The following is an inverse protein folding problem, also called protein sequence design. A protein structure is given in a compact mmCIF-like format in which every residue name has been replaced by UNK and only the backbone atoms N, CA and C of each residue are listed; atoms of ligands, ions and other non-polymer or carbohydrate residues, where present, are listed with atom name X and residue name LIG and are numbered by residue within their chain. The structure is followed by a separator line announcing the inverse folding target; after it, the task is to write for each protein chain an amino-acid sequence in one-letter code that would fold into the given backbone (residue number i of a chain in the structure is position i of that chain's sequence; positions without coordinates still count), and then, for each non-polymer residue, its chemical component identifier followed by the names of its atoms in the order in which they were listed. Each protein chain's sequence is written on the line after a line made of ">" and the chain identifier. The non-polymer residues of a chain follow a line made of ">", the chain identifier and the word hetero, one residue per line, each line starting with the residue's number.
data_IF_236995641207
#
_entry.id   IF_236995641207
#
_cell.length_a   1.000
_cell.length_b   1.000
_cell.length_c   1.000
_cell.angle_alpha   90.00
_cell.angle_beta   90.00
_cell.angle_gamma   90.00
#
_symmetry.space_group_name_H-M   'P 1'
#
loop_
_entity.id
_entity.type
_entity.pdbx_description
1 polymer ?
#
# COMPACT_ATOMS: atom_id res chain seq x y z
N UNK A 1 -50.36 23.45 -11.17
CA UNK A 1 -50.56 21.86 -10.72
C UNK A 1 -49.60 22.64 -8.82
N UNK A 2 -50.21 22.18 -7.78
CA UNK A 2 -50.28 22.39 -6.52
C UNK A 2 -49.27 21.06 -6.24
N UNK A 3 -48.11 20.79 -5.44
CA UNK A 3 -47.68 19.95 -4.91
C UNK A 3 -48.47 19.89 -3.25
N UNK A 4 -49.16 19.20 -3.13
CA UNK A 4 -49.60 18.99 -1.54
C UNK A 4 -48.41 18.55 -0.74
N UNK A 5 -48.64 19.35 0.16
CA UNK A 5 -47.40 19.25 1.64
C UNK A 5 -47.20 17.66 1.58
N UNK A 6 -47.91 16.61 1.70
CA UNK A 6 -47.23 15.39 1.74
C UNK A 6 -46.64 15.14 0.42
N UNK A 7 -46.47 15.35 -0.92
CA UNK A 7 -45.83 15.10 -1.76
C UNK A 7 -44.33 15.91 -1.63
N UNK A 8 -44.37 16.82 -1.15
CA UNK A 8 -43.06 18.06 -0.80
C UNK A 8 -42.74 17.24 0.00
N UNK A 9 -42.87 16.90 1.13
CA UNK A 9 -42.40 16.07 2.27
C UNK A 9 -41.41 14.67 1.98
N UNK A 10 -42.39 13.76 1.02
CA UNK A 10 -41.68 12.83 0.23
C UNK A 10 -40.65 13.06 -1.02
N UNK A 11 -40.71 14.07 -1.75
CA UNK A 11 -39.94 14.12 -2.31
C UNK A 11 -38.80 14.61 -1.81
N UNK A 12 -38.42 15.24 -0.24
CA UNK A 12 -37.69 15.83 0.33
C UNK A 12 -36.52 14.52 1.11
N UNK A 13 -37.61 13.18 1.15
CA UNK A 13 -37.19 12.27 1.96
C UNK A 13 -35.76 11.92 1.12
N UNK A 14 -36.60 11.47 0.00
CA UNK A 14 -35.86 10.96 -1.49
C UNK A 14 -34.70 11.79 -1.53
N UNK A 15 -34.78 13.00 -2.04
CA UNK A 15 -33.52 14.08 -2.03
C UNK A 15 -32.60 13.80 -0.98
N UNK A 16 -32.96 13.79 0.46
CA UNK A 16 -31.83 13.59 1.55
C UNK A 16 -31.16 12.29 1.37
N UNK A 17 -31.99 11.79 1.41
CA UNK A 17 -31.32 9.89 0.89
C UNK A 17 -30.70 9.62 -0.39
N UNK A 18 -30.31 10.61 -1.21
CA UNK A 18 -29.69 10.28 -2.46
C UNK A 18 -28.34 11.31 -2.42
N UNK A 19 -28.44 12.21 -1.86
CA UNK A 19 -27.79 12.87 -1.41
C UNK A 19 -26.69 12.42 -0.17
N UNK A 20 -27.23 11.49 1.10
CA UNK A 20 -26.54 10.35 1.71
C UNK A 20 -25.93 9.36 0.79
N UNK A 21 -26.50 9.03 -0.23
CA UNK A 21 -25.67 7.83 -1.00
C UNK A 21 -24.79 8.62 -2.06
N UNK A 22 -24.62 9.74 -2.54
CA UNK A 22 -23.50 10.67 -3.47
C UNK A 22 -22.50 10.36 -1.79
N UNK A 23 -22.88 11.29 -0.55
CA UNK A 23 -21.92 11.40 -0.12
C UNK A 23 -20.89 10.13 0.75
N UNK A 24 -21.60 8.61 -0.06
CA UNK A 24 -21.35 7.50 0.58
C UNK A 24 -20.42 6.80 -0.86
N UNK A 25 -20.17 7.74 -1.87
CA UNK A 25 -19.58 7.55 -2.92
C UNK A 25 -17.57 8.07 -2.78
N UNK A 26 -17.46 7.25 -1.01
CA UNK A 26 -15.82 7.33 -1.17
C UNK A 26 -15.43 6.85 -2.41
N UNK A 27 -14.81 7.48 -3.93
CA UNK A 27 -13.97 6.53 -4.43
C UNK A 27 -13.55 6.01 -3.90
N UNK A 28 -13.06 4.78 -4.35
CA UNK A 28 -12.06 4.01 -3.77
C UNK A 28 -10.80 4.31 -4.61
N UNK A 29 -10.37 5.32 -4.58
CA UNK A 29 -8.93 5.82 -4.89
C UNK A 29 -8.08 4.92 -4.86
N UNK A 30 -7.65 4.12 -5.77
CA UNK A 30 -7.06 2.51 -5.61
C UNK A 30 -5.28 3.06 -5.01
N UNK A 31 -5.61 2.65 -4.57
CA UNK A 31 -4.65 3.21 -3.27
C UNK A 31 -3.21 3.10 -3.59
N UNK A 32 -1.96 4.41 -4.19
CA UNK A 32 -1.29 3.94 -5.11
C UNK A 32 -0.16 2.54 -4.16
N UNK A 33 -0.31 2.86 -2.63
CA UNK A 33 0.43 1.87 -1.87
C UNK A 33 -0.08 0.49 -1.99
N UNK A 34 -1.61 0.18 -2.12
CA UNK A 34 -2.01 -1.32 -2.44
C UNK A 34 -0.95 -1.59 -3.74
N UNK A 35 -0.55 -1.16 -4.94
CA UNK A 35 0.64 -1.58 -6.05
C UNK A 35 1.98 -2.28 -5.44
N UNK A 36 2.18 -1.45 -4.15
CA UNK A 36 3.42 -1.76 -3.53
C UNK A 36 3.43 -2.82 -2.63
N UNK A 37 2.44 -3.18 -2.44
CA UNK A 37 2.33 -4.79 -1.44
C UNK A 37 2.68 -6.02 -2.23
N UNK A 38 3.89 -6.64 -1.67
CA UNK A 38 4.54 -8.15 -2.02
C UNK A 38 6.00 -7.94 -1.52
N UNK A 39 6.69 -8.93 -2.01
CA UNK A 39 8.35 -9.17 -2.16
C UNK A 39 9.18 -8.05 -2.70
N UNK A 40 9.46 -7.55 -2.49
CA UNK A 40 11.07 -6.95 -3.11
C UNK A 40 12.70 -7.46 -2.85
N UNK A 41 13.18 -7.72 -3.99
CA UNK A 41 14.50 -7.97 -3.92
C UNK A 41 15.42 -6.88 -3.97
N UNK A 42 16.50 -6.74 -3.36
CA UNK A 42 17.32 -5.76 -3.63
C UNK A 42 18.21 -6.00 -5.04
N UNK A 43 18.43 -5.03 -5.49
CA UNK A 43 19.52 -5.00 -7.19
C UNK A 43 21.13 -4.66 -6.38
N UNK A 44 21.07 -4.56 -5.49
CA UNK A 44 22.57 -4.52 -4.62
C UNK A 44 23.05 -5.17 -3.35
N UNK A 45 22.13 -5.98 -3.33
CA UNK A 45 22.70 -7.15 -2.13
C UNK A 45 22.22 -7.02 -1.22
N UNK A 46 21.53 -5.20 -0.68
CA UNK A 46 20.92 -5.22 0.26
C UNK A 46 19.49 -6.35 1.22
N UNK A 47 19.36 -6.13 2.31
CA UNK A 47 18.55 -6.61 2.85
C UNK A 47 17.70 -6.42 2.02
N UNK A 48 16.37 -7.94 2.03
CA UNK A 48 15.31 -7.92 0.91
C UNK A 48 14.16 -7.08 1.88
N UNK A 49 12.87 -6.86 0.72
CA UNK A 49 11.95 -5.88 1.67
C UNK A 49 10.59 -6.62 1.48
N UNK A 50 9.40 -6.88 2.50
CA UNK A 50 8.31 -7.32 2.90
C UNK A 50 7.10 -6.06 2.63
N UNK A 51 6.41 -5.34 1.55
CA UNK A 51 5.51 -4.60 2.21
C UNK A 51 3.78 -4.64 2.17
N UNK A 52 3.52 -4.60 3.03
CA UNK A 52 2.04 -5.35 3.24
C UNK A 52 0.82 -4.19 4.33
N UNK A 53 -0.41 -4.81 4.00
CA UNK A 53 -0.89 -3.93 4.20
C UNK A 53 -1.76 -4.57 5.69
N UNK A 54 -2.01 -3.43 7.01
CA UNK A 54 -2.56 -4.04 8.49
C UNK A 54 -3.77 -2.57 8.61
N UNK A 55 -5.24 -3.57 8.29
CA UNK A 55 -5.86 -2.50 8.66
C UNK A 55 -5.93 -1.35 7.68
N UNK A 56 -5.85 -0.11 8.37
CA UNK A 56 -5.09 1.25 7.30
C UNK A 56 -3.70 1.35 6.78
N UNK A 57 -3.19 0.69 7.66
CA UNK A 57 -1.22 1.32 7.55
C UNK A 57 -0.90 0.33 6.73
N UNK A 58 0.04 0.53 5.99
CA UNK A 58 0.93 -0.06 5.43
C UNK A 58 2.44 -0.26 6.43
N UNK A 59 2.66 -1.34 5.78
CA UNK A 59 4.12 -1.81 6.82
C UNK A 59 4.66 -2.25 5.86
N UNK A 60 6.38 -1.78 6.10
CA UNK A 60 7.83 -2.32 5.48
C UNK A 60 8.53 -3.21 6.41
N UNK A 61 8.51 -4.24 6.02
CA UNK A 61 9.34 -5.12 7.08
C UNK A 61 10.92 -5.67 5.87
N UNK A 62 11.77 -5.07 6.62
CA UNK A 62 13.54 -5.41 6.51
C UNK A 62 13.79 -6.56 6.92
N UNK A 63 14.05 -7.83 6.03
CA UNK A 63 14.63 -9.25 6.23
C UNK A 63 16.20 -8.77 6.06
N UNK A 64 16.94 -8.66 7.22
CA UNK A 64 18.23 -8.67 7.66
C UNK A 64 18.84 -9.85 7.04
N UNK A 65 19.49 -10.46 6.00
CA UNK A 65 20.48 -11.41 5.46
C UNK A 65 21.24 -10.92 6.02
N UNK A 66 21.91 -11.75 7.73
CA UNK A 66 23.40 -11.46 8.42
C UNK A 66 23.55 -12.93 8.21
N UNK A 67 25.17 -13.31 7.67
CA UNK A 67 25.41 -14.71 7.64
C UNK A 67 25.71 -15.55 8.87
N UNK A 68 25.71 -16.68 8.01
CA UNK A 68 25.99 -18.05 8.64
C UNK A 68 25.39 -18.48 10.03
N UNK A 69 25.29 -17.28 10.79
CA UNK A 69 25.46 -17.97 12.62
C UNK A 69 24.85 -16.69 13.43
N UNK A 70 24.09 -15.98 12.34
CA UNK A 70 23.00 -14.28 13.66
C UNK A 70 21.62 -14.57 13.37
N UNK A 71 20.83 -14.77 14.03
CA UNK A 71 19.49 -15.17 14.14
C UNK A 71 19.01 -13.98 13.05
N UNK A 72 17.89 -14.23 12.25
CA UNK A 72 16.89 -12.77 11.37
C UNK A 72 16.44 -12.74 12.56
N UNK A 73 16.62 -10.74 12.78
CA UNK A 73 15.67 -9.94 13.27
C UNK A 73 15.51 -9.31 12.15
N UNK A 74 13.95 -9.25 11.67
CA UNK A 74 13.05 -8.63 11.10
C UNK A 74 12.81 -7.66 11.27
N UNK A 75 12.80 -6.09 11.18
CA UNK A 75 12.60 -4.91 11.05
C UNK A 75 11.26 -3.82 10.82
N UNK A 76 10.23 -3.90 11.41
CA UNK A 76 8.84 -3.29 10.87
C UNK A 76 8.68 -2.12 10.98
N UNK A 77 8.57 -1.13 9.81
CA UNK A 77 8.43 0.10 9.77
C UNK A 77 7.10 0.64 9.19
N UNK A 78 6.38 2.01 9.49
CA UNK A 78 5.43 2.25 8.47
C UNK A 78 5.56 2.99 7.36
N UNK A 79 4.88 2.88 6.52
CA UNK A 79 5.03 4.01 5.30
C UNK A 79 4.39 4.72 5.06
N UNK A 80 4.78 5.85 5.14
CA UNK A 80 3.68 7.14 5.33
C UNK A 80 3.77 7.58 3.92
N UNK A 81 2.42 8.49 3.90
CA UNK A 81 2.52 9.29 2.57
C UNK A 81 2.31 10.97 3.11
N UNK A 82 2.47 11.87 2.46
CA UNK A 82 2.57 12.84 2.60
C UNK A 82 2.67 14.04 1.49
N UNK A 83 1.61 14.23 1.09
CA UNK A 83 1.63 15.70 -0.53
C UNK A 83 1.95 14.65 -1.23
N UNK A 84 1.70 13.32 -1.41
CA UNK A 84 2.29 12.80 -2.20
C UNK A 84 3.68 11.85 -2.22
N UNK A 85 4.05 12.12 -1.31
CA UNK A 85 5.73 11.50 -1.44
C UNK A 85 5.47 10.41 -0.32
N UNK A 86 5.99 9.33 -0.58
CA UNK A 86 6.51 8.07 0.22
C UNK A 86 7.64 7.59 0.83
N UNK A 87 7.18 7.98 2.47
CA UNK A 87 8.56 7.65 3.53
C UNK A 87 8.49 6.57 4.14
N UNK A 88 9.50 6.33 5.10
CA UNK A 88 9.32 5.66 6.49
C UNK A 88 10.54 5.99 7.15
N UNK A 89 10.58 6.23 8.95
CA UNK A 89 11.22 6.24 9.75
C UNK A 89 11.71 5.04 9.81
N UNK A 90 13.13 5.03 9.93
CA UNK A 90 14.04 3.98 10.65
C UNK A 90 15.45 4.04 11.66
N UNK A 91 15.04 5.64 11.84
CA UNK A 91 16.06 6.48 12.96
C UNK A 91 16.06 8.08 11.99
N UNK A 92 15.88 7.86 10.80
CA UNK A 92 15.94 8.67 9.80
C UNK A 92 15.29 8.69 8.51
N UNK A 93 14.61 9.94 7.86
CA UNK A 93 13.66 10.02 6.74
C UNK A 93 14.31 8.71 5.50
N UNK A 94 13.75 8.06 4.97
CA UNK A 94 13.80 7.33 4.15
C UNK A 94 12.85 7.36 3.12
N UNK A 95 13.24 8.44 2.12
CA UNK A 95 12.18 8.44 1.08
C UNK A 95 12.11 7.12 -0.01
N UNK A 96 10.66 6.38 -0.59
CA UNK A 96 10.19 5.82 -1.00
C UNK A 96 9.44 6.23 -2.76
N UNK A 97 10.13 5.64 -3.68
CA UNK A 97 9.70 5.93 -4.83
C UNK A 97 9.12 4.83 -6.03
N UNK A 98 8.19 4.98 -6.57
CA UNK A 98 7.81 3.60 -7.40
C UNK A 98 7.62 4.20 -8.71
N UNK A 99 8.35 3.23 -9.82
CA UNK A 99 8.04 3.42 -11.17
C UNK A 99 7.45 2.03 -11.54
N UNK A 100 5.87 2.72 -12.00
CA UNK A 100 5.53 1.71 -12.52
C UNK A 100 5.40 1.09 -14.04
N UNK A 101 6.01 1.78 -14.92
CA UNK A 101 7.05 1.08 -16.19
C UNK A 101 7.70 0.21 -16.10
N UNK A 102 8.65 0.24 -14.74
CA UNK A 102 9.28 -0.75 -14.35
C UNK A 102 9.63 -1.75 -13.61
N UNK A 103 8.49 -1.71 -12.58
CA UNK A 103 8.38 -2.71 -11.89
C UNK A 103 8.78 -2.58 -10.61
N UNK A 104 9.93 -0.87 -10.09
CA UNK A 104 10.82 -1.03 -9.66
C UNK A 104 10.72 -0.07 -8.55
N UNK A 105 10.68 -0.39 -7.15
CA UNK A 105 10.83 0.65 -6.01
C UNK A 105 11.98 0.86 -5.50
N UNK A 106 12.08 2.51 -5.39
CA UNK A 106 13.95 3.01 -4.99
C UNK A 106 13.61 3.70 -3.33
N UNK A 107 14.32 2.98 -2.81
CA UNK A 107 14.87 3.61 -1.28
C UNK A 107 15.76 4.36 -1.16
N UNK A 108 15.46 5.43 -1.12
CA UNK A 108 17.01 6.17 -0.43
C UNK A 108 17.47 6.51 0.84
N UNK A 109 18.49 6.47 0.75
CA UNK A 109 19.73 6.16 0.12
C UNK A 109 20.14 4.53 -0.38
N UNK A 110 18.94 3.74 -0.41
CA UNK A 110 19.28 2.54 0.15
C UNK A 110 19.14 1.52 -1.10
N UNK A 111 19.21 1.98 -2.48
CA UNK A 111 18.78 2.28 -3.74
C UNK A 111 17.59 1.00 -3.99
N UNK A 112 17.77 0.58 -5.44
CA UNK A 112 16.66 -0.04 -6.27
C UNK A 112 16.26 -1.33 -6.13
N UNK A 113 15.04 -1.98 -6.05
CA UNK A 113 14.12 -2.85 -5.37
C UNK A 113 13.58 -3.46 -6.79
N UNK A 114 13.54 -4.55 -6.73
CA UNK A 114 12.82 -5.40 -7.58
C UNK A 114 11.66 -6.20 -7.17
N UNK A 115 10.40 -6.68 -7.60
CA UNK A 115 9.34 -7.63 -7.35
C UNK A 115 9.56 -8.68 -7.60
N UNK A 116 9.73 -9.60 -6.50
CA UNK A 116 9.62 -11.42 -6.56
C UNK A 116 8.68 -11.65 -7.01
N UNK A 117 8.73 -12.38 -8.47
CA UNK A 117 7.78 -12.88 -8.84
C UNK A 117 7.52 -14.53 -8.21
N UNK A 118 6.12 -14.78 -8.17
CA UNK A 118 6.02 -16.54 -8.19
C UNK A 118 7.03 -17.46 -9.06
N UNK A 119 7.82 -18.02 -8.55
CA UNK A 119 8.64 -19.22 -9.44
C UNK A 119 7.47 -19.91 -9.51
N UNK A 120 6.79 -21.05 -10.44
CA UNK A 120 6.36 -21.79 -10.91
C UNK A 120 6.59 -23.29 -9.94
N UNK A 121 5.55 -23.30 -9.00
CA UNK A 121 5.94 -24.77 -8.10
C UNK A 121 6.38 -25.42 -8.91
N UNK A 122 7.96 -26.15 -8.70
CA UNK A 122 8.51 -27.11 -9.00
C UNK A 122 7.22 -28.66 -8.55
N UNK A 123 6.48 -29.31 -9.23
CA UNK A 123 5.89 -30.38 -8.66
C UNK A 123 6.68 -30.89 -7.55
N UNK A 124 6.54 -31.16 -5.90
CA UNK A 124 7.30 -31.75 -4.72
C UNK A 124 6.62 -33.34 -5.65
N UNK A 125 7.98 -33.85 -6.08
CA UNK A 125 7.57 -35.61 -6.22
C UNK A 125 7.36 -35.72 -4.74
N UNK A 126 6.65 -36.45 -4.80
CA UNK A 126 6.12 -37.35 -3.19
C UNK A 126 6.48 -38.75 -3.56
#
# INVERSE_FOLDING_TARGET
>A
MSLSKVKMLQVSKCLIGLAVVMLQSCDVEENRRDLLCGNWESVEGKPDVLIYKEGEAYKVTVFCRSGLRRKLKPETYLLQEENGNLFMNTGFRIDVSYNEATDVLTFSPNGDYVRVKPQPDKPTEE
#
